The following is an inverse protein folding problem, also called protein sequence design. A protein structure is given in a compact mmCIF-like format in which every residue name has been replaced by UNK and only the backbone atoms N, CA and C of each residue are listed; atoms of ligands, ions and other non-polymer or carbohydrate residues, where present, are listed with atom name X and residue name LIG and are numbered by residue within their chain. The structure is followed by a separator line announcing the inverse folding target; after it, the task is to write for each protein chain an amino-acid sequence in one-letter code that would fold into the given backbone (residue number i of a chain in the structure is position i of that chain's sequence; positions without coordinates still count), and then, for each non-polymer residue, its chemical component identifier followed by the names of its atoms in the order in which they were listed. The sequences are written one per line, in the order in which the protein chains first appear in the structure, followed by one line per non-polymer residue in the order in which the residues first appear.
data_IF_069590964889
#
_entry.id   IF_069590964889
#
_cell.length_a   1.000
_cell.length_b   1.000
_cell.length_c   1.000
_cell.angle_alpha   90.00
_cell.angle_beta   90.00
_cell.angle_gamma   90.00
#
_symmetry.space_group_name_H-M   'P 1'
#
loop_
_entity.id
_entity.type
_entity.pdbx_description
1 polymer ?
#
# COMPACT_ATOMS: atom_id res chain seq x y z
N UNK A 1 0.66 9.47 -14.33
CA UNK A 1 0.64 8.97 -13.12
C UNK A 1 1.48 7.69 -12.12
N UNK A 2 2.70 7.82 -11.91
CA UNK A 2 3.68 7.23 -11.39
C UNK A 2 3.03 6.34 -10.51
N UNK A 3 2.18 5.16 -10.20
CA UNK A 3 1.78 4.74 -9.43
C UNK A 3 2.70 3.50 -8.40
N UNK A 4 3.71 3.66 -9.24
CA UNK A 4 5.09 2.21 -8.12
C UNK A 4 5.57 3.20 -7.50
N UNK A 5 5.58 5.24 -7.56
CA UNK A 5 6.31 5.76 -6.92
C UNK A 5 5.46 6.12 -5.48
N UNK A 6 4.05 6.22 -5.66
CA UNK A 6 3.24 6.06 -4.10
C UNK A 6 3.14 4.80 -3.45
N UNK A 7 2.93 3.27 -3.82
CA UNK A 7 3.30 2.37 -3.09
C UNK A 7 4.90 2.43 -1.96
N UNK A 8 5.82 3.17 -2.34
CA UNK A 8 7.01 2.87 -2.11
C UNK A 8 7.08 3.96 -0.89
N UNK A 9 6.03 5.13 -1.53
CA UNK A 9 6.40 5.95 -0.16
C UNK A 9 5.41 5.56 0.46
N UNK A 10 4.15 4.94 0.25
CA UNK A 10 2.92 4.43 1.26
C UNK A 10 4.01 3.70 2.21
N UNK A 11 4.75 2.92 2.21
CA UNK A 11 5.29 1.58 2.80
C UNK A 11 6.23 2.46 4.01
N UNK A 12 6.87 3.53 3.19
CA UNK A 12 8.26 4.43 4.12
C UNK A 12 7.44 4.74 5.06
N UNK A 13 6.54 5.43 4.53
CA UNK A 13 5.21 6.02 6.20
C UNK A 13 4.98 5.62 7.17
N UNK A 14 4.49 4.24 6.59
CA UNK A 14 3.67 3.63 7.44
C UNK A 14 5.05 2.84 8.29
N UNK A 15 6.19 2.62 8.21
CA UNK A 15 7.01 2.14 8.93
C UNK A 15 7.29 3.57 9.76
N UNK A 16 8.08 4.45 9.21
CA UNK A 16 8.22 5.81 10.07
C UNK A 16 6.80 6.10 11.16
N UNK A 17 5.70 5.69 10.77
CA UNK A 17 4.59 5.73 12.14
C UNK A 17 4.55 4.86 12.79
N UNK A 18 5.57 3.14 12.50
CA UNK A 18 5.35 2.27 13.24
C UNK A 18 4.06 1.54 13.37
N UNK A 19 2.91 1.74 11.95
CA UNK A 19 2.18 1.28 12.20
C UNK A 19 2.13 -0.39 11.52
N UNK A 20 1.40 -1.02 11.43
CA UNK A 20 1.29 -2.46 10.58
C UNK A 20 0.06 -2.19 8.95
N UNK A 21 0.06 -2.92 8.46
CA UNK A 21 -0.95 -2.76 7.21
C UNK A 21 -2.58 -2.79 7.60
N UNK A 22 -2.57 -3.31 8.98
CA UNK A 22 -3.73 -3.27 9.52
C UNK A 22 -4.09 -2.66 10.45
N UNK A 23 -3.79 -1.85 10.80
CA UNK A 23 -3.55 -0.55 11.70
C UNK A 23 -3.46 0.80 10.89
N UNK A 24 -3.02 0.61 9.62
CA UNK A 24 -3.15 1.71 8.52
C UNK A 24 -4.66 1.76 7.63
N UNK A 25 -5.03 0.60 7.90
CA UNK A 25 -6.31 0.24 6.90
C UNK A 25 -7.31 0.44 7.56
N UNK A 26 -6.97 0.33 8.79
CA UNK A 26 -8.24 0.48 9.71
C UNK A 26 -8.28 2.36 10.20
N UNK A 27 -7.04 2.70 10.20
CA UNK A 27 -7.18 4.61 9.73
C UNK A 27 -8.13 4.98 8.24
N UNK A 28 -7.78 4.18 7.71
CA UNK A 28 -8.20 5.04 6.22
C UNK A 28 -9.70 4.23 6.01
N UNK A 29 -9.97 3.55 6.94
CA UNK A 29 -11.01 2.54 6.48
C UNK A 29 -11.69 2.05 5.45
N UNK A 30 -9.94 1.04 5.41
CA UNK A 30 -10.42 -0.33 4.18
C UNK A 30 -9.97 -1.54 4.69
N UNK A 31 -9.76 -2.36 3.91
CA UNK A 31 -8.95 -3.74 3.87
C UNK A 31 -7.68 -3.76 3.62
N UNK A 32 -6.83 -4.48 4.79
CA UNK A 32 -5.15 -4.13 4.93
C UNK A 32 -5.00 -5.29 3.61
N UNK A 33 -5.70 -5.86 2.95
CA UNK A 33 -5.65 -6.42 1.63
C UNK A 33 -5.42 -5.41 0.47
N UNK A 34 -6.16 -3.97 0.63
CA UNK A 34 -5.92 -2.77 -0.09
C UNK A 34 -5.10 -2.00 0.01
N UNK A 35 -4.29 -2.31 1.22
CA UNK A 35 -3.11 -1.26 2.21
C UNK A 35 -1.70 -2.24 1.33
N UNK A 36 -1.81 -3.53 1.25
CA UNK A 36 -0.90 -4.36 0.68
C UNK A 36 -0.98 -4.22 -0.84
N UNK A 37 -1.82 -4.37 -1.58
CA UNK A 37 -1.99 -3.81 -2.66
C UNK A 37 -1.01 -2.39 -3.27
N UNK A 38 -1.51 -1.24 -2.66
CA UNK A 38 -1.06 0.15 -2.75
C UNK A 38 0.34 0.07 -2.29
N UNK A 39 1.08 -0.78 -1.64
CA UNK A 39 2.56 -0.40 -1.29
C UNK A 39 3.36 -1.57 -2.37
N UNK A 40 2.63 -2.78 -2.41
CA UNK A 40 3.12 -3.59 -3.67
C UNK A 40 3.38 -3.36 -5.33
N UNK A 41 1.92 -2.42 -5.60
CA UNK A 41 1.80 -1.66 -6.71
C UNK A 41 1.50 -3.00 -7.73
N UNK A 42 1.13 -3.96 -7.88
CA UNK A 42 0.45 -5.17 -8.06
C UNK A 42 -0.40 -4.88 -8.91
N UNK A 43 -0.18 -3.72 -10.12
CA UNK A 43 -1.20 -3.99 -11.36
C UNK A 43 -1.14 -5.18 -11.81
N UNK A 44 -2.02 -5.82 -11.95
CA UNK A 44 -2.29 -7.22 -12.35
C UNK A 44 -2.29 -6.94 -14.51
N UNK A 45 -0.58 -6.51 -14.58
CA UNK A 45 -1.01 -6.35 -16.16
C UNK A 45 -0.02 -6.98 -16.93
N UNK A 46 0.21 -8.49 -16.40
CA UNK A 46 1.07 -9.64 -17.87
C UNK A 46 1.06 -10.47 -17.29
N UNK A 47 -0.18 -11.23 -17.47
CA UNK A 47 -0.54 -12.16 -17.80
C UNK A 47 -1.06 -12.19 -19.62
N UNK A 48 -0.34 -12.61 -20.48
CA UNK A 48 -0.01 -12.57 -22.03
C UNK A 48 1.07 -13.46 -22.03
#
# INVERSE_FOLDING_TARGET
MNQQKVGGFLKQLRKEKQLTQEQLAEQLNVSGRTVSRWETGVSQTKRY
#
